data_IF_953041453860
#
_entry.id   IF_953041453860
#
_cell.length_a   1.000
_cell.length_b   1.000
_cell.length_c   1.000
_cell.angle_alpha   90.00
_cell.angle_beta   90.00
_cell.angle_gamma   90.00
#
_symmetry.space_group_name_H-M   'P 1'
#
loop_
_entity.id
_entity.type
_entity.pdbx_description
1 polymer ?
#
# COMPACT_ATOMS: atom_id res chain seq x y z
N UNK A 1 -12.47 2.74 2.17
CA UNK A 1 -12.62 1.59 1.64
C UNK A 1 -13.49 1.92 0.39
N UNK A 2 -14.70 1.99 0.45
CA UNK A 2 -15.81 1.65 -0.86
C UNK A 2 -15.11 3.23 -1.80
N UNK A 3 -14.89 3.69 -1.65
CA UNK A 3 -14.53 4.58 -2.72
C UNK A 3 -13.33 4.15 -3.65
N UNK A 4 -12.38 3.86 -3.05
CA UNK A 4 -10.73 3.02 -3.33
C UNK A 4 -11.30 1.88 -4.43
N UNK A 5 -12.21 1.11 -3.57
CA UNK A 5 -13.01 -0.25 -4.28
C UNK A 5 -13.74 0.35 -5.69
N UNK A 6 -14.37 1.12 -5.55
CA UNK A 6 -15.67 1.60 -6.88
C UNK A 6 -14.32 2.25 -7.98
N UNK A 7 -13.18 2.96 -7.83
CA UNK A 7 -12.92 3.72 -8.58
C UNK A 7 -11.54 2.24 -9.51
N UNK A 8 -11.06 1.73 -8.21
CA UNK A 8 -10.16 0.13 -9.19
C UNK A 8 -11.43 -0.52 -9.75
N UNK A 9 -12.67 -0.97 -9.25
CA UNK A 9 -13.83 -1.63 -10.03
C UNK A 9 -13.72 -0.92 -11.81
N UNK A 10 -14.22 0.21 -11.72
CA UNK A 10 -14.49 1.26 -12.91
C UNK A 10 -13.14 1.40 -13.75
N UNK A 11 -11.64 1.11 -12.90
CA UNK A 11 -10.90 0.91 -14.12
C UNK A 11 -10.57 0.08 -14.29
N UNK A 12 -10.70 -1.48 -13.23
CA UNK A 12 -11.15 -2.60 -14.26
C UNK A 12 -11.67 -3.22 -15.43
N UNK A 13 -13.14 -2.72 -15.07
CA UNK A 13 -14.09 -2.33 -16.09
C UNK A 13 -13.59 -1.80 -17.42
N UNK A 14 -13.01 -0.55 -17.75
CA UNK A 14 -12.70 0.36 -18.53
C UNK A 14 -11.84 -0.19 -19.20
N UNK A 15 -10.50 -1.27 -18.58
CA UNK A 15 -9.51 -1.81 -19.31
C UNK A 15 -10.51 -2.67 -19.98
N UNK A 16 -10.98 -3.61 -19.09
CA UNK A 16 -11.31 -5.33 -19.66
C UNK A 16 -12.46 -5.08 -21.02
N UNK A 17 -12.96 -3.78 -21.14
CA UNK A 17 -13.28 -3.22 -22.60
C UNK A 17 -12.66 -2.37 -23.26
N UNK A 18 -11.31 -2.09 -23.39
CA UNK A 18 -10.39 -1.37 -23.95
C UNK A 18 -9.99 -2.65 -24.77
N UNK A 19 -10.65 -2.41 -26.16
CA UNK A 19 -9.09 -3.48 -27.25
C UNK A 19 -8.20 -2.90 -27.25
N UNK A 20 -7.68 -3.07 -26.81
CA UNK A 20 -5.54 -3.01 -27.05
C UNK A 20 -5.36 -3.82 -28.00
N UNK A 21 -4.43 -3.06 -28.79
CA UNK A 21 -3.33 -3.94 -29.94
C UNK A 21 -2.67 -5.21 -29.31
N UNK A 22 -2.14 -5.96 -30.03
CA UNK A 22 -0.87 -6.54 -29.27
C UNK A 22 -0.06 -5.77 -28.76
N UNK A 23 0.57 -4.75 -29.47
CA UNK A 23 1.50 -3.95 -28.37
C UNK A 23 1.78 -3.50 -27.44
N UNK A 24 0.20 -3.19 -27.00
CA UNK A 24 -0.34 -2.65 -25.75
C UNK A 24 -0.45 -4.19 -24.88
N UNK A 25 -0.66 -5.19 -25.29
CA UNK A 25 -0.92 -6.09 -23.90
C UNK A 25 -0.06 -6.09 -22.80
N UNK A 26 1.09 -5.81 -22.59
CA UNK A 26 1.77 -6.20 -21.62
C UNK A 26 1.73 -4.77 -20.45
N UNK A 27 1.44 -3.46 -21.31
CA UNK A 27 0.73 -2.25 -20.33
C UNK A 27 -0.15 -2.74 -20.18
N UNK A 28 -1.61 -3.65 -20.56
CA UNK A 28 -3.03 -3.57 -20.52
C UNK A 28 -2.68 -4.84 -18.86
N UNK A 29 -1.93 -5.74 -19.07
CA UNK A 29 -2.23 -6.50 -18.18
C UNK A 29 -1.14 -6.32 -17.06
N UNK A 30 -0.57 -5.66 -16.92
CA UNK A 30 0.02 -4.59 -15.84
C UNK A 30 -0.97 -3.77 -14.75
N UNK A 31 -1.64 -2.74 -15.72
CA UNK A 31 -2.42 -2.09 -15.30
C UNK A 31 -3.92 -2.99 -14.17
N UNK A 32 -3.78 -4.07 -14.78
CA UNK A 32 -5.16 -4.95 -14.42
C UNK A 32 -4.32 -5.66 -13.06
N UNK A 33 -3.37 -6.11 -13.35
CA UNK A 33 -2.60 -6.37 -11.86
C UNK A 33 -2.38 -5.53 -10.73
N UNK A 34 -2.34 -4.47 -10.93
CA UNK A 34 -1.85 -3.15 -10.41
C UNK A 34 -3.55 -2.69 -9.65
N UNK A 35 -4.58 -2.47 -10.77
CA UNK A 35 -5.76 -2.73 -10.13
C UNK A 35 -6.80 -3.47 -9.23
N UNK A 36 -6.13 -4.63 -9.36
CA UNK A 36 -6.36 -5.76 -8.40
C UNK A 36 -6.04 -5.86 -7.31
N UNK A 37 -4.73 -5.62 -7.36
CA UNK A 37 -3.84 -5.58 -6.03
C UNK A 37 -4.15 -4.27 -5.29
N UNK A 38 -4.77 -3.23 -5.54
CA UNK A 38 -5.12 -1.64 -5.19
C UNK A 38 -6.66 -1.82 -4.55
N UNK A 39 -7.64 -2.81 -5.35
CA UNK A 39 -8.87 -3.23 -4.92
C UNK A 39 -8.69 -4.40 -3.26
N UNK A 40 -7.95 -5.04 -3.82
CA UNK A 40 -7.28 -6.06 -2.59
C UNK A 40 -7.11 -5.29 -1.53
N UNK A 41 -6.12 -4.21 -1.62
CA UNK A 41 -5.74 -3.32 -0.83
C UNK A 41 -7.16 -2.34 0.24
N UNK A 42 -7.46 -2.17 -0.87
CA UNK A 42 -8.98 -1.32 -0.11
C UNK A 42 -9.58 -1.75 0.46
N UNK A 43 -10.10 -3.59 0.04
CA UNK A 43 -10.59 -4.05 0.61
C UNK A 43 -10.35 -4.75 2.18
N UNK A 44 -9.03 -5.09 2.57
CA UNK A 44 -7.90 -4.70 3.78
C UNK A 44 -8.46 -4.10 4.71
N UNK A 45 -8.46 -2.40 4.14
CA UNK A 45 -8.71 -0.91 5.26
C UNK A 45 -9.94 -1.16 5.07
N UNK A 46 -11.01 -1.48 4.00
CA UNK A 46 -12.43 -1.93 4.85
C UNK A 46 -13.00 -2.55 5.79
N UNK A 47 -12.46 -3.95 5.87
CA UNK A 47 -12.32 -4.93 6.64
C UNK A 47 -11.38 -4.82 8.30
N UNK A 48 -10.40 -4.50 8.04
CA UNK A 48 -9.92 -4.12 8.73
C UNK A 48 -9.33 -2.80 9.17
N UNK A 49 -9.25 -1.95 10.12
CA UNK A 49 -8.77 -0.50 9.89
C UNK A 49 -7.90 -0.61 11.18
N UNK A 50 -7.09 -0.47 10.88
CA UNK A 50 -5.74 -1.06 11.84
C UNK A 50 -5.18 0.55 11.66
N UNK A 51 -5.15 1.21 13.15
CA UNK A 51 -4.69 2.17 13.76
C UNK A 51 -3.29 2.19 14.67
N UNK A 52 -2.87 2.13 14.05
CA UNK A 52 -1.35 1.86 14.51
C UNK A 52 -1.13 3.40 15.64
N UNK A 53 -1.43 3.01 17.03
CA UNK A 53 -1.11 4.34 17.81
C UNK A 53 0.17 4.02 19.13
N UNK A 54 0.63 5.03 19.76
CA UNK A 54 1.72 4.93 20.77
C UNK A 54 1.10 4.89 21.56
N UNK A 55 1.07 4.62 22.85
CA UNK A 55 0.37 5.04 24.58
C UNK A 55 0.96 3.91 25.14
N UNK A 56 1.49 4.96 26.18
CA UNK A 56 2.04 4.15 27.63
C UNK A 56 3.49 3.52 26.93
N UNK A 57 4.19 4.26 26.29
CA UNK A 57 5.47 3.19 25.62
C UNK A 57 5.70 2.15 24.77
N UNK A 58 4.44 1.88 24.22
CA UNK A 58 3.90 0.47 23.28
C UNK A 58 3.29 1.21 21.72
N UNK A 59 3.55 0.13 20.82
CA UNK A 59 3.34 0.62 19.89
C UNK A 59 1.94 -0.16 19.62
N UNK A 60 0.66 0.27 19.30
CA UNK A 60 -0.31 -1.08 19.08
C UNK A 60 -0.69 -0.41 18.51
N UNK A 61 -1.12 -1.83 17.56
CA UNK A 61 -2.09 -1.91 16.26
C UNK A 61 -3.54 -2.53 17.05
N UNK A 62 -4.67 -0.69 16.90
CA UNK A 62 -5.58 -1.30 17.42
C UNK A 62 -7.07 -2.00 15.80
N UNK A 63 -7.57 -3.16 16.18
CA UNK A 63 -8.17 -3.56 14.96
C UNK A 63 -9.60 -2.79 15.19
N UNK A 64 -10.07 -2.07 14.65
CA UNK A 64 -11.83 -1.65 14.40
C UNK A 64 -12.14 -2.23 13.02
N UNK A 65 -13.25 -3.03 13.34
CA UNK A 65 -13.71 -3.60 11.68
C UNK A 65 -15.21 -3.57 11.89
N UNK A 66 -15.93 -2.63 11.24
CA UNK A 66 -17.24 -2.74 11.41
C UNK A 66 -17.63 -3.79 10.62
N UNK A 67 -17.27 -4.64 9.84
CA UNK A 67 -17.49 -5.66 9.58
C UNK A 67 -17.15 -6.83 10.24
N UNK A 68 -15.82 -6.82 11.02
CA UNK A 68 -15.30 -8.17 11.57
C UNK A 68 -16.21 -8.53 12.33
N UNK A 69 -17.52 -7.47 13.17
CA UNK A 69 -17.91 -8.02 14.68
C UNK A 69 -19.12 -8.89 14.00
N UNK A 70 -19.14 -9.04 12.86
CA UNK A 70 -20.74 -9.77 12.25
C UNK A 70 -20.15 -11.04 11.61
N UNK A 71 -18.50 -11.24 11.61
CA UNK A 71 -18.25 -12.80 10.93
C UNK A 71 -17.92 -13.40 12.15
N UNK A 72 -18.06 -15.07 11.98
CA UNK A 72 -17.70 -15.91 12.94
C UNK A 72 -16.39 -15.88 13.65
N UNK A 73 -15.54 -15.85 14.89
CA UNK A 73 -14.43 -15.90 15.05
C UNK A 73 -13.73 -16.27 14.27
N UNK A 74 -14.15 -17.67 14.03
CA UNK A 74 -12.48 -18.93 12.93
C UNK A 74 -12.69 -17.51 11.56
N UNK A 75 -13.68 -17.17 10.97
CA UNK A 75 -13.47 -15.77 9.69
C UNK A 75 -12.42 -15.29 10.50
N UNK A 76 -12.68 -14.43 11.17
CA UNK A 76 -12.15 -12.95 11.47
C UNK A 76 -10.37 -13.34 12.07
N UNK A 77 -10.38 -14.75 12.77
CA UNK A 77 -8.75 -15.09 12.77
C UNK A 77 -8.47 -15.69 11.74
N UNK A 78 -9.43 -16.14 10.27
CA UNK A 78 -8.59 -16.48 9.12
C UNK A 78 -8.21 -14.48 8.70
N UNK A 79 -9.52 -13.77 8.68
CA UNK A 79 -9.16 -12.37 8.20
C UNK A 79 -7.66 -12.22 8.55
N UNK A 80 -7.70 -12.01 10.15
CA UNK A 80 -6.55 -11.40 10.52
C UNK A 80 -5.29 -12.09 10.03
N UNK A 81 -4.97 -13.23 9.92
CA UNK A 81 -4.28 -14.14 9.94
C UNK A 81 -3.85 -13.78 8.25
N UNK A 82 -4.79 -13.62 7.64
CA UNK A 82 -4.40 -13.36 5.84
C UNK A 82 -4.12 -11.76 5.68
N UNK A 83 -4.58 -11.22 6.49
CA UNK A 83 -4.07 -9.70 6.51
C UNK A 83 -2.91 -9.46 7.03
N UNK A 84 -2.88 -9.89 7.98
CA UNK A 84 -1.32 -10.30 8.82
C UNK A 84 -0.51 -10.96 7.84
N UNK A 85 -0.84 -12.36 7.59
CA UNK A 85 -0.12 -12.65 6.49
C UNK A 85 0.31 -12.39 4.96
N UNK A 86 -0.22 -10.97 4.63
CA UNK A 86 -0.12 -10.50 3.67
C UNK A 86 0.51 -9.18 3.87
N UNK A 87 0.41 -8.87 4.89
CA UNK A 87 1.44 -7.75 6.05
C UNK A 87 2.75 -8.79 6.10
N UNK A 88 2.61 -9.51 6.67
CA UNK A 88 3.48 -10.81 6.94
C UNK A 88 3.88 -11.95 6.97
N UNK A 89 3.82 -12.32 5.14
CA UNK A 89 4.70 -13.54 4.61
C UNK A 89 5.70 -12.97 5.08
N UNK A 90 6.26 -11.60 4.97
CA UNK A 90 7.88 -11.24 5.36
C UNK A 90 7.81 -11.67 7.09
N UNK A 91 7.52 -11.40 7.91
CA UNK A 91 7.42 -11.03 9.05
C UNK A 91 6.98 -12.66 9.78
N UNK A 92 6.12 -13.25 9.73
CA UNK A 92 5.91 -14.72 10.15
C UNK A 92 7.04 -15.58 9.57
N UNK A 93 7.45 -15.45 8.60
CA UNK A 93 8.61 -16.63 8.52
C UNK A 93 10.13 -16.30 9.08
N UNK A 94 10.10 -14.76 9.91
CA UNK A 94 11.16 -14.17 10.39
C UNK A 94 10.99 -14.11 12.11
N UNK A 95 10.00 -14.17 12.83
CA UNK A 95 9.96 -13.77 13.92
C UNK A 95 8.66 -13.90 14.33
N UNK A 96 8.59 -15.44 15.07
CA UNK A 96 7.55 -16.16 16.31
C UNK A 96 7.61 -15.77 17.39
N UNK A 97 8.25 -14.66 17.59
CA UNK A 97 8.51 -14.41 19.01
C UNK A 97 7.61 -12.67 19.46
N UNK A 98 7.02 -12.71 18.55
CA UNK A 98 6.53 -11.08 18.42
C UNK A 98 4.93 -11.56 19.13
N UNK A 99 4.30 -12.47 19.23
CA UNK A 99 3.08 -13.07 19.26
C UNK A 99 3.39 -12.38 21.11
N UNK A 100 2.15 -11.19 21.64
CA UNK A 100 2.20 -11.02 22.89
C UNK A 100 1.59 -11.82 23.87
N UNK A 101 2.17 -11.91 24.97
CA UNK A 101 1.64 -12.96 26.16
C UNK A 101 -0.17 -12.25 26.37
N UNK A 102 -0.39 -12.87 27.19
CA UNK A 102 -1.89 -12.43 27.56
C UNK A 102 -1.90 -11.66 28.42
N UNK A 103 -1.05 -11.41 29.35
CA UNK A 103 -1.00 -10.68 30.85
C UNK A 103 -0.55 -8.77 29.64
N UNK A 104 0.50 -9.07 28.88
CA UNK A 104 0.47 -8.14 28.16
C UNK A 104 -0.20 -7.67 26.97
N UNK A 105 -1.22 -8.21 26.18
CA UNK A 105 -2.46 -8.22 25.84
C UNK A 105 -3.31 -7.23 26.83
N UNK A 106 -3.69 -7.84 27.64
CA UNK A 106 -4.28 -7.28 29.20
C UNK A 106 -4.29 -5.75 28.97
N UNK A 107 -3.26 -5.65 29.42
CA UNK A 107 -2.25 -4.15 29.71
C UNK A 107 -2.42 -3.21 28.69
N UNK A 108 -2.44 -3.56 27.56
CA UNK A 108 -2.62 -2.72 25.80
C UNK A 108 -4.13 -2.47 26.11
N UNK A 109 -4.68 -3.75 26.42
CA UNK A 109 -6.07 -3.44 26.38
C UNK A 109 -6.57 -2.31 26.82
N UNK A 110 -6.09 -2.24 28.34
CA UNK A 110 -6.45 -1.24 29.15
C UNK A 110 -5.65 -0.01 28.83
N UNK A 111 -5.03 0.03 28.20
CA UNK A 111 -4.19 1.37 27.24
C UNK A 111 -5.36 2.11 26.72
N UNK A 112 -5.60 1.26 25.29
CA UNK A 112 -6.38 1.45 24.38
C UNK A 112 -7.88 1.71 25.53
N UNK A 113 -8.22 0.96 26.38
CA UNK A 113 -9.49 1.34 26.83
C UNK A 113 -9.63 2.75 27.05
N UNK A 114 -8.68 3.09 28.30
CA UNK A 114 -8.65 4.53 28.62
C UNK A 114 -7.95 5.54 27.52
N UNK A 115 -8.08 5.59 26.25
CA UNK A 115 -7.71 6.45 25.49
C UNK A 115 -9.02 6.42 24.57
N UNK A 116 -9.76 5.81 24.30
CA UNK A 116 -10.85 6.03 23.23
C UNK A 116 -11.94 5.60 24.21
N UNK A 117 -12.09 5.18 25.53
CA UNK A 117 -13.23 4.83 26.03
C UNK A 117 -14.65 3.83 26.16
N UNK A 118 -13.54 3.05 25.50
CA UNK A 118 -14.55 1.58 24.56
C UNK A 118 -14.34 0.33 25.21
N UNK A 119 -15.24 -0.64 25.46
CA UNK A 119 -15.27 -2.21 25.63
C UNK A 119 -14.44 -2.99 24.63
N UNK A 120 -13.66 -3.38 25.39
CA UNK A 120 -13.08 -4.94 24.95
C UNK A 120 -13.39 -5.87 23.33
N UNK A 121 -14.64 -5.71 23.70
CA UNK A 121 -15.71 -6.14 22.79
C UNK A 121 -15.65 -5.55 21.38
N UNK A 122 -14.96 -4.65 21.06
CA UNK A 122 -15.60 -3.59 20.08
C UNK A 122 -14.30 -3.74 19.49
N UNK A 123 -12.89 -3.96 20.11
CA UNK A 123 -11.56 -3.89 19.30
C UNK A 123 -10.89 -5.31 19.69
N UNK A 124 -9.94 -5.45 18.32
CA UNK A 124 -8.90 -6.65 18.95
C UNK A 124 -7.47 -5.79 18.83
N UNK A 125 -6.60 -6.07 19.89
CA UNK A 125 -5.27 -5.55 20.12
C UNK A 125 -4.40 -5.74 19.66
N UNK A 126 -3.18 -5.59 19.09
CA UNK A 126 -1.91 -6.09 19.10
C UNK A 126 -1.19 -5.20 19.38
N UNK A 127 0.12 -5.07 19.86
CA UNK A 127 1.51 -4.22 20.57
C UNK A 127 2.71 -4.85 20.47
N UNK A 128 3.61 -4.12 20.59
CA UNK A 128 5.00 -4.31 20.82
C UNK A 128 5.80 -3.44 21.80
N UNK A 129 6.63 -3.21 23.02
CA UNK A 129 6.80 -2.45 23.60
C UNK A 129 7.60 -1.23 22.42
N UNK A 130 8.00 -0.17 22.88
CA UNK A 130 8.65 0.79 22.32
C UNK A 130 9.99 0.54 22.37
N UNK A 131 10.53 0.35 23.50
CA UNK A 131 11.83 -0.21 24.11
C UNK A 131 11.50 -1.53 24.98
N UNK A 132 12.45 -2.33 24.84
CA UNK A 132 12.22 -3.63 25.92
C UNK A 132 14.01 -3.56 25.88
N UNK A 133 14.33 -4.11 27.29
CA UNK A 133 15.79 -4.31 27.33
C UNK A 133 15.78 -5.81 26.99
N UNK A 134 15.02 -6.87 27.44
CA UNK A 134 14.98 -8.17 27.29
C UNK A 134 14.41 -8.69 26.02
N UNK A 135 13.72 -7.88 25.31
CA UNK A 135 12.65 -8.76 23.95
C UNK A 135 13.07 -7.64 22.89
N UNK A 136 12.53 -8.06 21.61
CA UNK A 136 12.59 -7.17 20.30
C UNK A 136 11.84 -6.20 20.59
N UNK A 137 12.15 -5.24 20.48
CA UNK A 137 11.27 -3.61 20.55
C UNK A 137 10.60 -3.28 19.24
N UNK A 138 9.99 -1.85 19.44
CA UNK A 138 9.55 -1.64 17.77
C UNK A 138 10.65 -0.99 17.17
N UNK A 139 11.86 -0.78 17.94
CA UNK A 139 13.27 -0.31 17.42
C UNK A 139 13.65 -1.11 16.43
N UNK A 140 13.50 -2.61 17.41
CA UNK A 140 14.38 -3.52 16.41
C UNK A 140 13.83 -3.65 15.86
N UNK A 141 12.43 -3.69 15.53
CA UNK A 141 11.73 -3.63 14.17
C UNK A 141 11.61 -3.31 13.20
N UNK A 142 11.97 -1.96 13.38
CA UNK A 142 12.18 -0.79 12.04
C UNK A 142 13.68 -1.17 11.68
N UNK A 143 14.51 -1.05 12.83
CA UNK A 143 16.04 -1.26 11.85
C UNK A 143 16.13 -2.41 11.19
N UNK A 144 16.04 -3.36 11.72
CA UNK A 144 16.11 -4.99 11.33
C UNK A 144 15.30 -5.88 10.21
N UNK A 145 13.90 -5.02 10.10
CA UNK A 145 12.81 -5.38 9.02
C UNK A 145 12.54 -4.25 8.14
N UNK A 146 11.75 -3.27 8.71
CA UNK A 146 11.26 -2.21 8.10
C UNK A 146 12.28 -1.20 7.11
N UNK A 147 13.73 -0.89 7.61
CA UNK A 147 14.55 0.10 7.10
C UNK A 147 15.27 -0.80 5.73
N UNK A 148 15.96 -2.47 6.17
CA UNK A 148 16.24 -2.91 5.09
C UNK A 148 14.75 -3.24 3.90
N UNK A 149 13.70 -3.34 4.68
CA UNK A 149 13.35 -3.90 3.67
C UNK A 149 12.45 -2.84 2.67
N UNK A 150 12.75 -1.58 2.88
CA UNK A 150 12.73 -0.08 2.46
C UNK A 150 14.05 0.05 1.77
N UNK A 151 14.74 -0.13 1.90
CA UNK A 151 16.08 0.01 1.30
C UNK A 151 16.60 -0.82 0.01
N UNK A 152 15.71 -2.21 0.23
CA UNK A 152 15.88 -3.34 -1.21
C UNK A 152 14.83 -2.80 -2.05
N UNK A 153 13.87 -2.02 -1.87
CA UNK A 153 12.85 -1.90 -2.29
C UNK A 153 13.36 -0.65 -3.02
N UNK A 154 14.03 0.15 -2.78
CA UNK A 154 14.23 1.49 -3.36
C UNK A 154 15.76 1.39 -4.37
N UNK A 155 16.39 0.14 -4.41
CA UNK A 155 17.41 -0.63 -4.78
C UNK A 155 17.19 -0.90 -6.05
N UNK A 156 16.43 -1.88 -5.52
CA UNK A 156 15.84 -2.72 -6.92
C UNK A 156 14.90 -1.93 -7.95
N UNK A 157 13.88 -0.88 -7.26
CA UNK A 157 13.22 0.38 -7.82
C UNK A 157 14.49 0.68 -8.63
N UNK A 158 15.30 1.19 -8.29
CA UNK A 158 16.16 1.83 -9.41
C UNK A 158 17.15 1.35 -10.13
N UNK A 159 17.51 0.22 -9.59
CA UNK A 159 18.09 -0.90 -10.67
C UNK A 159 17.16 -1.00 -11.71
N UNK A 160 16.10 -1.45 -11.76
CA UNK A 160 14.29 -1.78 -12.45
C UNK A 160 14.58 -0.79 -13.67
N UNK A 161 14.47 0.41 -13.20
CA UNK A 161 13.86 1.68 -13.52
C UNK A 161 15.69 2.11 -14.86
N UNK A 162 16.76 2.21 -14.30
CA UNK A 162 18.20 1.89 -14.88
C UNK A 162 18.01 1.21 -15.81
N UNK A 163 17.66 0.00 -15.42
CA UNK A 163 17.92 -1.23 -16.68
C UNK A 163 16.90 -1.07 -17.85
N UNK A 164 15.55 -0.67 -17.38
CA UNK A 164 14.49 -0.07 -18.45
C UNK A 164 14.74 1.05 -19.29
N UNK A 165 15.58 2.27 -18.61
CA UNK A 165 15.82 3.10 -19.48
C UNK A 165 16.75 3.04 -20.24
N UNK A 166 18.26 1.93 -20.01
CA UNK A 166 18.86 1.63 -20.92
C UNK A 166 18.45 0.89 -22.26
N UNK A 167 17.52 -0.70 -21.64
CA UNK A 167 17.00 -1.03 -22.82
C UNK A 167 15.99 -0.38 -23.73
N UNK A 168 15.32 0.95 -22.98
CA UNK A 168 14.79 1.89 -23.77
C UNK A 168 15.66 3.01 -24.81
N UNK A 169 17.05 2.92 -24.15
CA UNK A 169 17.67 3.55 -25.34
C UNK A 169 18.17 2.63 -26.63
N UNK A 170 18.39 1.72 -25.89
CA UNK A 170 19.04 0.46 -27.09
C UNK A 170 17.92 0.39 -28.18
N UNK A 171 16.83 0.19 -28.05
CA UNK A 171 15.84 -0.34 -28.30
C UNK A 171 15.22 0.97 -29.46
N UNK A 172 15.39 2.27 -28.61
CA UNK A 172 14.96 3.42 -29.79
C UNK A 172 15.66 4.01 -31.26
N UNK A 173 16.76 3.34 -31.66
CA UNK A 173 16.95 3.12 -32.98
C UNK A 173 16.40 2.34 -33.55
N UNK A 174 15.45 1.18 -33.75
CA UNK A 174 14.65 0.05 -34.04
C UNK A 174 13.10 0.66 -33.79
N UNK A 175 12.55 1.45 -33.34
CA UNK A 175 11.13 1.81 -32.42
C UNK A 175 10.84 2.60 -33.45
N UNK A 176 9.57 2.55 -33.84
CA UNK A 176 8.84 4.09 -34.46
C UNK A 176 9.18 5.24 -33.35
N UNK A 177 8.88 6.41 -33.94
CA UNK A 177 8.91 7.67 -32.69
C UNK A 177 7.56 7.24 -31.81
N UNK A 178 6.63 7.04 -31.91
CA UNK A 178 5.39 6.91 -31.33
C UNK A 178 5.86 5.46 -30.41
N UNK A 179 5.98 4.44 -30.48
CA UNK A 179 6.70 3.57 -29.73
C UNK A 179 7.33 4.20 -28.71
N UNK A 180 8.02 4.94 -29.22
CA UNK A 180 9.22 5.40 -28.06
C UNK A 180 8.60 6.41 -27.27
N UNK A 181 7.55 7.02 -27.68
CA UNK A 181 6.65 8.18 -26.71
C UNK A 181 5.81 7.20 -25.82
N UNK A 182 5.45 6.42 -26.44
CA UNK A 182 4.39 5.40 -25.15
C UNK A 182 5.12 4.98 -24.29
N UNK A 183 6.27 4.58 -24.59
CA UNK A 183 7.20 3.88 -23.16
C UNK A 183 7.58 4.26 -22.56
N UNK A 184 8.33 6.04 -22.88
CA UNK A 184 8.69 7.05 -22.20
C UNK A 184 7.60 7.37 -21.15
N UNK A 185 6.02 7.24 -21.19
CA UNK A 185 5.31 7.33 -20.67
C UNK A 185 4.94 6.76 -19.51
N UNK A 186 4.86 5.39 -20.27
CA UNK A 186 4.67 3.97 -19.36
C UNK A 186 5.10 3.85 -17.99
N UNK A 187 6.91 4.42 -18.37
CA UNK A 187 7.98 4.10 -17.56
C UNK A 187 7.87 5.57 -16.41
N UNK A 188 7.45 6.58 -16.85
CA UNK A 188 7.14 7.86 -15.94
C UNK A 188 5.99 7.77 -14.82
N UNK A 189 4.92 7.16 -15.87
CA UNK A 189 3.69 6.52 -14.77
C UNK A 189 3.85 5.23 -13.53
N UNK A 190 4.68 4.46 -13.78
CA UNK A 190 5.22 3.51 -13.30
C UNK A 190 6.13 3.92 -11.94
N UNK A 191 6.93 5.35 -12.54
CA UNK A 191 7.87 5.72 -11.44
C UNK A 191 6.97 6.36 -10.29
N UNK A 192 6.13 7.14 -11.26
CA UNK A 192 4.97 8.11 -10.03
C UNK A 192 4.41 6.91 -9.46
N UNK A 193 3.75 5.72 -9.88
CA UNK A 193 3.16 4.71 -9.00
C UNK A 193 4.01 4.32 -7.54
N UNK A 194 5.28 4.43 -7.84
CA UNK A 194 6.30 3.52 -6.80
C UNK A 194 6.91 4.97 -5.78
N UNK A 195 6.83 6.03 -6.69
CA UNK A 195 7.69 7.34 -5.86
C UNK A 195 6.42 7.98 -5.27
N UNK A 196 4.94 7.88 -5.36
CA UNK A 196 3.95 8.71 -4.76
C UNK A 196 3.78 8.20 -3.18
N UNK A 197 3.64 6.99 -3.49
CA UNK A 197 3.14 5.71 -2.22
C UNK A 197 4.44 6.04 -0.99
N UNK A 198 5.49 6.27 -1.41
CA UNK A 198 6.99 6.29 -0.47
C UNK A 198 6.86 7.41 0.11
N UNK A 199 6.66 9.00 -1.06
CA UNK A 199 6.78 10.09 -0.39
C UNK A 199 5.92 10.06 0.79
N UNK A 200 4.24 9.57 0.33
CA UNK A 200 3.42 9.82 1.39
C UNK A 200 3.77 9.02 2.33
N UNK A 201 4.38 8.03 2.25
CA UNK A 201 4.84 6.86 3.62
C UNK A 201 5.79 7.73 4.89
N UNK A 202 6.87 8.43 3.83
CA UNK A 202 8.16 8.91 4.50
C UNK A 202 7.28 9.89 5.19
N UNK A 203 5.99 10.62 5.87
CA UNK A 203 5.47 11.32 6.73
C UNK A 203 5.10 10.68 7.40
N UNK A 204 4.33 10.00 7.73
CA UNK A 204 3.81 9.01 8.55
C UNK A 204 5.28 8.09 9.56
N UNK A 205 6.02 7.19 9.14
CA UNK A 205 7.15 6.67 9.11
C UNK A 205 7.94 7.79 9.87
N UNK A 206 8.39 9.45 9.58
CA UNK A 206 9.21 10.31 9.91
C UNK A 206 8.43 10.63 11.63
N UNK A 207 7.21 10.59 11.25
CA UNK A 207 6.42 11.09 12.82
C UNK A 207 6.13 9.69 13.92
N UNK A 208 6.15 8.31 13.42
CA UNK A 208 6.31 7.48 14.27
C UNK A 208 7.87 7.82 15.17
N UNK A 209 8.79 7.76 14.42
CA UNK A 209 10.24 7.51 15.05
C UNK A 209 10.62 8.78 15.84
N UNK A 210 9.83 10.03 15.47
CA UNK A 210 10.13 10.77 16.25
C UNK A 210 9.38 10.32 17.65
N UNK A 211 8.18 10.44 17.60
CA UNK A 211 7.57 10.21 19.02
C UNK A 211 8.16 9.00 19.40
N UNK A 212 8.49 7.82 18.56
CA UNK A 212 9.43 6.74 19.18
C UNK A 212 10.50 7.01 20.05
N UNK A 213 11.07 8.24 19.96
CA UNK A 213 12.47 8.81 20.46
C UNK A 213 12.52 9.68 21.33
N UNK A 214 10.82 10.39 20.98
CA UNK A 214 10.58 11.50 22.30
C UNK A 214 9.68 10.81 23.44
N UNK A 215 8.96 9.34 22.86
CA UNK A 215 8.50 9.17 24.19
C UNK A 215 6.76 9.56 24.15
N UNK A 216 6.52 10.40 22.78
CA UNK A 216 5.28 11.03 22.62
C UNK A 216 4.36 9.92 22.34
N UNK A 217 3.64 10.35 23.25
CA UNK A 217 1.78 9.45 22.45
C UNK A 217 1.55 10.25 21.26
N UNK A 218 0.96 9.31 20.34
CA UNK A 218 0.44 9.53 19.18
C UNK A 218 -1.03 9.03 18.48
N UNK A 219 -1.43 9.94 19.50
CA UNK A 219 -3.23 9.83 19.40
C UNK A 219 -3.78 9.99 18.01
N UNK A 220 -3.33 11.12 17.14
CA UNK A 220 -4.24 11.53 16.25
C UNK A 220 -3.15 11.09 15.09
N UNK A 221 -2.18 10.05 15.05
CA UNK A 221 -1.46 9.31 13.94
C UNK A 221 -1.90 8.58 13.56
N UNK A 222 -3.11 7.61 13.95
CA UNK A 222 -4.03 6.22 13.05
C UNK A 222 -4.75 7.49 11.86
N UNK A 223 -5.08 8.62 12.64
CA UNK A 223 -5.91 9.08 11.57
C UNK A 223 -5.04 10.02 10.54
N UNK A 224 -3.94 10.35 10.50
CA UNK A 224 -2.67 10.93 9.66
C UNK A 224 -2.52 9.52 8.46
N UNK A 225 -2.12 8.29 9.12
CA UNK A 225 -1.76 7.11 8.61
C UNK A 225 -3.18 6.85 7.41
N UNK A 226 -4.38 7.14 7.60
CA UNK A 226 -5.54 7.10 7.28
C UNK A 226 -5.93 7.95 6.35
N UNK A 227 -5.60 9.34 6.37
CA UNK A 227 -5.70 10.45 5.87
C UNK A 227 -4.26 10.52 4.22
N UNK A 228 -3.18 9.67 4.70
CA UNK A 228 -2.41 10.05 3.45
C UNK A 228 -2.23 8.43 2.79
N UNK A 229 -2.90 7.62 3.39
CA UNK A 229 -2.56 6.07 2.68
C UNK A 229 -3.99 5.66 2.18
N UNK A 230 -5.24 6.11 2.50
CA UNK A 230 -6.36 5.82 1.54
C UNK A 230 -6.11 6.30 0.37
N UNK A 231 -5.85 7.77 -0.06
CA UNK A 231 -5.79 7.97 -1.46
C UNK A 231 -4.63 7.05 -2.36
N UNK A 232 -4.21 6.41 -1.51
CA UNK A 232 -3.18 5.95 -3.03
C UNK A 232 -3.53 5.08 -3.55
N UNK A 233 -4.29 4.04 -3.48
CA UNK A 233 -4.78 3.40 -4.14
C UNK A 233 -5.79 4.18 -5.31
N UNK A 234 -6.52 5.27 -5.02
CA UNK A 234 -7.01 6.32 -5.75
C UNK A 234 -6.18 6.86 -7.01
N UNK A 235 -5.36 7.20 -5.98
CA UNK A 235 -4.10 7.97 -7.10
C UNK A 235 -3.39 7.10 -8.32
N UNK A 236 -3.25 5.63 -7.98
CA UNK A 236 -2.30 4.46 -8.76
C UNK A 236 -3.67 4.41 -9.39
N UNK A 237 -5.03 4.49 -9.59
CA UNK A 237 -5.74 4.18 -10.18
C UNK A 237 -5.89 5.32 -11.93
N UNK A 238 -6.38 6.80 -10.87
CA UNK A 238 -6.11 8.16 -11.75
C UNK A 238 -5.00 8.20 -12.64
N UNK A 239 -3.59 7.61 -11.93
CA UNK A 239 -2.64 7.98 -13.03
C UNK A 239 -2.69 6.50 -14.15
N UNK A 240 -3.20 5.59 -13.68
CA UNK A 240 -3.17 4.69 -15.01
C UNK A 240 -4.48 4.81 -15.89
N UNK A 241 -5.21 5.20 -15.86
CA UNK A 241 -6.29 5.91 -16.57
C UNK A 241 -5.88 6.66 -17.16
N UNK A 242 -5.27 7.93 -16.65
CA UNK A 242 -5.08 9.36 -17.55
C UNK A 242 -3.76 8.60 -18.31
N UNK A 243 -2.89 7.56 -18.23
CA UNK A 243 -2.20 7.26 -18.99
C UNK A 243 -2.91 5.95 -20.11
N UNK A 244 -3.68 5.75 -20.15
CA UNK A 244 -4.64 5.26 -20.97
C UNK A 244 -5.48 5.83 -21.85
N UNK A 245 -6.53 6.77 -21.46
CA UNK A 245 -7.14 7.80 -21.79
C UNK A 245 -6.14 8.83 -23.03
N UNK A 246 -5.45 9.04 -22.68
CA UNK A 246 -4.20 9.79 -23.05
C UNK A 246 -3.52 9.04 -24.37
N UNK A 247 -3.46 7.77 -24.82
CA UNK A 247 -3.46 6.83 -25.13
C UNK A 247 -4.23 6.83 -26.34
N UNK A 248 -5.61 6.34 -25.77
CA UNK A 248 -6.77 6.26 -27.02
C UNK A 248 -6.86 7.44 -27.70
N UNK A 249 -6.98 8.50 -27.34
CA UNK A 249 -7.49 9.96 -27.93
C UNK A 249 -6.40 9.93 -29.19
N UNK A 250 -5.31 9.90 -29.03
CA UNK A 250 -4.15 10.19 -30.04
C UNK A 250 -3.83 8.83 -31.17
N UNK A 251 -4.78 7.86 -30.90
CA UNK A 251 -5.46 6.90 -31.69
C UNK A 251 -6.26 7.36 -32.47
N UNK A 252 -7.07 7.44 -32.40
CA UNK A 252 -8.15 8.69 -33.00
C UNK A 252 -7.88 9.76 -34.23
N UNK A 253 -6.95 10.59 -33.21
CA UNK A 253 -6.31 11.38 -34.03
C UNK A 253 -5.70 10.94 -35.52
N UNK A 254 -4.65 10.31 -34.97
CA UNK A 254 -4.00 9.71 -36.07
C UNK A 254 -5.18 9.12 -37.35
N UNK A 255 -5.85 8.49 -37.19
CA UNK A 255 -6.79 8.15 -38.15
C UNK A 255 -7.40 9.11 -38.74
N UNK A 256 -7.97 9.97 -38.46
CA UNK A 256 -8.52 11.21 -38.76
C UNK A 256 -7.87 12.23 -39.67
N UNK A 257 -6.68 12.67 -39.45
CA UNK A 257 -5.79 12.70 -40.39
C UNK A 257 -5.45 11.74 -41.94
N UNK A 258 -4.94 10.37 -41.44
CA UNK A 258 -4.86 10.49 -43.31
C UNK A 258 -6.59 9.86 -43.79
N UNK A 259 -7.58 10.55 -43.49
CA UNK A 259 -8.67 10.42 -44.11
C UNK A 259 -8.81 11.35 -45.33
N UNK A 260 -7.98 12.26 -44.88
CA UNK A 260 -8.54 13.72 -45.37
C UNK A 260 -7.01 13.80 -46.32
N UNK A 261 -5.92 13.32 -46.21
CA UNK A 261 -4.80 13.21 -47.56
C UNK A 261 -5.01 12.55 -48.81
#
# INVERSE_FOLDING_TARGET
>A
GILGMTFNLVLIFFLVRAKTGNAARTYYVSCIITSILSFSSAIGILLTVDLPTVVDGNVVAIFYGQVLFYFPKWVNDCICVAFFSQVHTMWQVQMPGFLPTDEFRMQLAASVKKIHGTNLSDFHVFGIPVSDEHHYDAIDLALFDIVPSVLVSYALFALSAFKIRGRLLALGVTLSQRAVQMQRRFFLTQIAQVFVPLVLMSIPLGMLVRATLLRQDLQSFPFLIGFLLWPTPMFTALLLLGFVQKTATRKIQSHTNFSVS
#
